data_IF_776029440062
#
_entry.id   IF_776029440062
#
_cell.length_a   1.000
_cell.length_b   1.000
_cell.length_c   1.000
_cell.angle_alpha   90.00
_cell.angle_beta   90.00
_cell.angle_gamma   90.00
#
_symmetry.space_group_name_H-M   'P 1'
#
loop_
_entity.id
_entity.type
_entity.pdbx_description
1 polymer ?
#
# COMPACT_ATOMS: atom_id res chain seq x y z
N UNK A 1 35.42 44.64 -2.65
CA UNK A 1 35.09 43.92 -1.29
C UNK A 1 33.51 43.02 -1.94
N UNK A 2 33.88 41.97 -2.86
CA UNK A 2 33.63 40.64 -2.72
C UNK A 2 32.69 39.85 -1.84
N UNK A 3 31.66 40.04 -1.68
CA UNK A 3 30.70 39.57 -0.75
C UNK A 3 29.32 39.67 -1.62
N UNK A 4 29.07 38.39 -2.80
CA UNK A 4 27.74 38.17 -3.32
C UNK A 4 27.96 37.23 -4.29
N UNK A 5 28.28 35.77 -3.84
CA UNK A 5 28.08 34.07 -4.20
C UNK A 5 28.70 33.19 -2.44
N UNK A 6 27.64 33.14 -1.98
CA UNK A 6 27.77 32.05 -0.79
C UNK A 6 26.39 31.63 -0.68
N UNK A 7 25.64 30.97 -1.73
CA UNK A 7 24.46 30.77 -1.47
C UNK A 7 23.73 29.44 -2.49
N UNK A 8 24.82 28.89 -2.91
CA UNK A 8 24.42 27.71 -3.64
C UNK A 8 25.20 26.59 -3.90
N UNK A 9 25.91 25.81 -2.83
CA UNK A 9 26.63 24.83 -2.21
C UNK A 9 25.48 23.89 -1.26
N UNK A 10 24.49 24.41 -0.21
CA UNK A 10 23.79 24.10 0.76
C UNK A 10 22.19 23.14 -0.16
N UNK A 11 22.23 23.43 -0.85
CA UNK A 11 20.92 23.22 -1.83
C UNK A 11 21.41 22.23 -2.73
N UNK A 12 22.49 22.28 -3.11
CA UNK A 12 23.03 20.95 -4.42
C UNK A 12 23.49 19.51 -3.47
N UNK A 13 24.26 20.13 -2.14
CA UNK A 13 24.45 19.02 -1.65
C UNK A 13 23.21 17.97 -0.79
N UNK A 14 22.35 18.81 -0.15
CA UNK A 14 21.28 18.57 -0.04
C UNK A 14 20.37 17.69 -0.84
N UNK A 15 20.03 17.88 -2.21
CA UNK A 15 19.47 17.27 -3.26
C UNK A 15 20.63 16.15 -3.87
N UNK A 16 21.59 16.18 -3.76
CA UNK A 16 22.09 14.92 -3.98
C UNK A 16 22.71 14.16 -2.92
N UNK A 17 22.43 13.98 -1.64
CA UNK A 17 22.12 13.64 -0.43
C UNK A 17 20.77 12.60 -0.76
N UNK A 18 19.71 13.34 -0.80
CA UNK A 18 18.50 13.00 -0.95
C UNK A 18 18.33 12.02 -2.21
N UNK A 19 19.26 12.36 -3.58
CA UNK A 19 19.51 11.73 -5.02
C UNK A 19 19.45 9.89 -4.31
N UNK A 20 21.29 10.24 -4.05
CA UNK A 20 22.19 8.99 -3.19
C UNK A 20 20.80 8.56 -2.28
N UNK A 21 20.26 9.11 -1.86
CA UNK A 21 19.52 7.81 -0.67
C UNK A 21 18.07 7.41 -1.69
N UNK A 22 17.57 7.65 -2.76
CA UNK A 22 16.58 7.39 -3.55
C UNK A 22 17.11 6.17 -4.56
N UNK A 23 18.21 6.61 -4.57
CA UNK A 23 18.70 5.26 -5.51
C UNK A 23 19.45 4.40 -5.03
N UNK A 24 19.58 4.44 -3.44
CA UNK A 24 20.06 3.39 -2.54
C UNK A 24 18.98 2.82 -1.65
N UNK A 25 17.59 3.29 -1.39
CA UNK A 25 16.48 2.96 -1.70
C UNK A 25 16.02 2.06 -2.39
N UNK A 26 15.75 2.28 -3.89
CA UNK A 26 15.63 1.80 -5.05
C UNK A 26 16.42 0.68 -5.08
N UNK A 27 17.42 0.47 -5.19
CA UNK A 27 18.28 -0.83 -4.81
C UNK A 27 17.84 -1.49 -3.90
N UNK A 28 18.15 -1.11 -2.74
CA UNK A 28 17.50 -1.82 -1.51
C UNK A 28 17.08 -2.38 -1.60
N UNK A 29 15.62 -2.12 -2.36
CA UNK A 29 14.03 -2.98 -2.99
C UNK A 29 14.81 -4.19 -3.69
N UNK A 30 15.24 -3.45 -4.74
CA UNK A 30 15.34 -4.38 -5.84
C UNK A 30 16.15 -5.94 -5.74
N UNK A 31 17.37 -4.98 -4.17
CA UNK A 31 17.53 -6.33 -4.07
C UNK A 31 17.55 -7.39 -2.61
N UNK A 32 15.89 -6.36 -1.94
CA UNK A 32 15.45 -7.25 -1.33
C UNK A 32 14.77 -8.15 -1.70
N UNK A 33 13.84 -8.07 -2.42
CA UNK A 33 12.81 -8.67 -3.53
C UNK A 33 13.66 -10.37 -3.63
N UNK A 34 14.27 -11.07 -3.79
CA UNK A 34 14.29 -12.14 -4.11
C UNK A 34 14.51 -12.98 -3.20
N UNK A 35 15.25 -12.38 -1.66
CA UNK A 35 15.71 -12.92 -0.27
C UNK A 35 14.43 -13.03 0.12
N UNK A 36 13.44 -11.95 -0.18
CA UNK A 36 12.28 -11.94 0.48
C UNK A 36 11.10 -12.98 -0.13
N UNK A 37 10.65 -13.47 -1.32
CA UNK A 37 10.44 -14.31 -1.73
C UNK A 37 11.05 -15.84 -1.21
N UNK A 38 12.20 -15.99 -1.08
CA UNK A 38 12.77 -17.80 -1.10
C UNK A 38 12.11 -17.57 0.88
N UNK A 39 12.36 -16.25 1.20
CA UNK A 39 11.93 -16.56 2.81
C UNK A 39 10.60 -16.87 2.73
N UNK A 40 9.63 -16.49 2.33
CA UNK A 40 8.08 -16.80 2.10
C UNK A 40 7.94 -18.68 1.56
N UNK A 41 9.00 -18.64 0.37
CA UNK A 41 9.03 -19.83 0.57
C UNK A 41 9.53 -21.18 1.14
N UNK A 42 10.56 -20.80 2.00
CA UNK A 42 11.20 -21.27 3.40
C UNK A 42 9.99 -21.45 4.29
N UNK A 43 8.94 -20.78 4.50
CA UNK A 43 8.22 -20.00 5.65
C UNK A 43 7.19 -21.06 5.08
N UNK A 44 6.62 -21.11 4.08
CA UNK A 44 5.57 -21.93 3.12
C UNK A 44 5.17 -23.63 3.46
N UNK A 45 6.87 -24.13 3.77
CA UNK A 45 7.08 -25.07 3.91
C UNK A 45 6.54 -25.76 5.18
N UNK A 46 7.11 -24.57 5.86
CA UNK A 46 7.28 -24.95 7.92
C UNK A 46 5.43 -24.79 7.79
N UNK A 47 4.68 -24.09 7.06
CA UNK A 47 3.13 -23.93 7.49
C UNK A 47 2.30 -25.01 6.78
N UNK A 48 2.93 -25.35 5.83
CA UNK A 48 1.88 -26.55 4.93
C UNK A 48 1.01 -25.53 3.82
N UNK A 49 1.42 -24.32 3.20
CA UNK A 49 0.82 -23.20 2.75
C UNK A 49 1.31 -23.04 1.88
N UNK A 50 0.54 -22.65 0.40
CA UNK A 50 1.83 -22.32 -0.64
C UNK A 50 2.39 -21.18 -0.70
N UNK A 51 3.87 -21.20 -1.51
CA UNK A 51 4.36 -20.41 -1.00
C UNK A 51 3.62 -18.80 -1.75
N UNK A 52 2.80 -18.87 -3.08
CA UNK A 52 1.88 -17.80 -3.55
C UNK A 52 1.07 -17.34 -2.61
N UNK A 53 0.50 -18.14 -1.81
CA UNK A 53 -0.59 -17.72 -1.35
C UNK A 53 -0.28 -17.00 0.19
N UNK A 54 0.74 -17.87 0.72
CA UNK A 54 1.65 -16.60 1.48
C UNK A 54 2.00 -15.29 0.95
N UNK A 55 2.65 -15.26 -0.34
CA UNK A 55 3.14 -13.96 -0.86
C UNK A 55 2.16 -12.84 -1.16
N UNK A 56 0.50 -13.40 -1.45
CA UNK A 56 -0.46 -12.89 -1.43
C UNK A 56 -0.68 -12.52 -0.47
N UNK A 57 -0.63 -12.71 1.06
CA UNK A 57 -1.34 -12.20 2.06
C UNK A 57 -0.08 -11.52 2.76
N UNK A 58 1.01 -11.72 2.34
CA UNK A 58 2.39 -10.90 3.53
C UNK A 58 2.64 -9.85 2.53
N UNK A 59 2.46 -9.87 1.45
CA UNK A 59 3.61 -8.82 0.62
C UNK A 59 2.87 -7.62 0.54
N UNK A 60 1.56 -7.60 0.39
CA UNK A 60 0.39 -6.31 0.70
C UNK A 60 0.65 -5.70 2.55
N UNK A 61 1.31 -6.61 3.62
CA UNK A 61 1.36 -6.34 4.55
C UNK A 61 2.76 -5.65 4.72
N UNK A 62 3.64 -6.26 4.22
CA UNK A 62 5.39 -5.67 3.96
C UNK A 62 5.40 -4.85 3.25
N UNK A 63 5.00 -4.58 1.73
CA UNK A 63 5.33 -3.41 1.19
C UNK A 63 4.49 -2.43 1.43
N UNK A 64 3.70 -2.45 1.81
CA UNK A 64 3.05 -1.30 3.12
C UNK A 64 3.46 -0.74 4.60
N UNK A 65 4.17 -1.41 4.65
CA UNK A 65 4.66 -1.50 6.58
C UNK A 65 5.53 -0.28 6.41
N UNK A 66 6.86 0.49 5.44
CA UNK A 66 7.30 1.64 5.58
C UNK A 66 6.75 2.78 5.53
N UNK A 67 5.79 2.94 4.75
CA UNK A 67 4.16 3.88 5.17
C UNK A 67 4.03 4.17 6.43
N UNK A 68 3.47 2.91 6.94
CA UNK A 68 2.91 3.04 8.39
C UNK A 68 4.02 3.52 9.73
N UNK A 69 5.48 2.54 9.78
CA UNK A 69 5.87 3.52 10.18
C UNK A 69 6.57 4.96 10.26
N UNK A 70 6.49 5.49 8.64
CA UNK A 70 6.83 6.60 8.67
C UNK A 70 5.68 7.67 9.27
N UNK A 71 4.47 7.08 9.05
CA UNK A 71 3.43 7.63 10.01
C UNK A 71 3.39 8.19 11.21
N UNK A 72 3.61 6.59 11.66
CA UNK A 72 3.85 6.80 13.30
C UNK A 72 4.65 7.53 14.11
N UNK A 73 6.09 7.86 13.29
CA UNK A 73 7.17 8.94 13.83
C UNK A 73 6.63 10.07 13.37
N UNK A 74 5.93 10.52 12.53
CA UNK A 74 5.23 11.68 12.00
C UNK A 74 3.94 12.23 13.12
N UNK A 75 3.14 10.85 13.42
CA UNK A 75 2.30 11.72 14.64
C UNK A 75 2.79 11.70 16.05
N UNK A 76 4.73 10.99 16.09
CA UNK A 76 4.62 11.28 17.61
C UNK A 76 5.47 12.84 17.54
N UNK A 77 5.40 14.08 16.78
CA UNK A 77 6.10 15.29 16.76
C UNK A 77 4.49 16.09 16.79
N UNK A 78 3.23 15.74 17.43
CA UNK A 78 2.60 16.38 17.95
C UNK A 78 1.47 16.55 16.96
N UNK A 79 0.44 17.45 17.31
CA UNK A 79 -0.64 17.63 16.26
C UNK A 79 -0.04 17.95 14.92
N UNK A 80 0.47 19.05 14.65
CA UNK A 80 0.79 19.54 13.42
C UNK A 80 1.67 17.91 12.46
N UNK A 81 2.31 17.08 13.19
CA UNK A 81 2.89 15.98 12.58
C UNK A 81 2.03 14.90 12.10
N UNK A 82 0.76 14.99 13.04
CA UNK A 82 -0.38 13.68 13.23
C UNK A 82 -1.28 14.40 11.97
N UNK A 83 -1.47 15.79 11.75
CA UNK A 83 -1.76 16.12 10.52
C UNK A 83 -1.43 15.66 9.49
N UNK A 84 0.11 15.90 8.79
CA UNK A 84 1.01 15.52 7.36
C UNK A 84 0.82 14.32 7.74
N UNK A 85 1.02 13.42 8.51
CA UNK A 85 0.62 11.90 8.54
C UNK A 85 -0.78 11.68 8.14
N UNK A 86 -1.82 11.96 8.50
CA UNK A 86 -3.16 11.89 8.02
C UNK A 86 -3.37 12.38 6.36
N UNK A 87 -2.87 13.25 6.11
CA UNK A 87 -2.30 13.45 4.57
C UNK A 87 -1.78 12.84 3.57
N UNK A 88 -0.72 11.94 4.67
CA UNK A 88 -0.25 11.18 3.55
C UNK A 88 -0.24 9.86 3.29
N UNK A 89 -1.12 8.94 4.55
CA UNK A 89 -2.06 8.28 3.59
C UNK A 89 -3.01 8.80 3.08
N UNK A 90 -3.42 9.66 3.10
CA UNK A 90 -5.26 9.82 2.08
C UNK A 90 -4.30 10.31 0.88
N UNK A 91 -2.95 10.66 0.87
CA UNK A 91 -2.42 10.94 -0.40
C UNK A 91 -2.38 9.22 -1.54
N UNK A 92 -1.51 8.82 -0.55
CA UNK A 92 -1.68 7.01 -0.47
C UNK A 92 -2.48 6.46 -1.39
N UNK A 93 -3.80 6.28 -0.73
CA UNK A 93 -4.91 5.95 -1.16
C UNK A 93 -5.54 6.72 -2.08
N UNK A 94 -4.92 7.73 -2.68
CA UNK A 94 -5.56 8.50 -4.10
C UNK A 94 -4.51 7.47 -4.89
N UNK A 95 -3.58 7.74 -4.86
CA UNK A 95 -2.33 6.67 -5.62
C UNK A 95 -2.88 5.19 -5.67
N UNK A 96 -3.18 4.72 -4.84
CA UNK A 96 -3.70 3.65 -5.00
C UNK A 96 -5.15 2.98 -5.71
N UNK A 97 -5.52 3.52 -5.32
CA UNK A 97 -7.38 3.80 -5.76
C UNK A 97 -6.94 4.20 -7.17
N UNK A 98 -6.37 5.32 -7.72
CA UNK A 98 -6.40 5.80 -9.11
C UNK A 98 -4.92 5.10 -10.10
N UNK A 99 -3.90 5.87 -9.92
CA UNK A 99 -2.63 5.36 -10.71
C UNK A 99 -2.32 3.92 -10.19
N UNK A 100 -2.11 3.20 -9.53
CA UNK A 100 -1.62 2.13 -9.29
C UNK A 100 -2.44 0.81 -9.88
N UNK A 101 -4.34 1.22 -9.70
CA UNK A 101 -5.30 0.61 -10.53
C UNK A 101 -5.27 0.81 -12.09
N UNK A 102 -5.26 2.08 -12.94
CA UNK A 102 -4.82 2.41 -14.19
C UNK A 102 -3.82 1.36 -14.81
N UNK A 103 -2.23 1.52 -13.73
CA UNK A 103 -1.23 0.45 -14.10
C UNK A 103 -1.25 -0.48 -14.57
N UNK A 104 -2.11 -1.37 -13.44
CA UNK A 104 -2.86 -2.59 -13.29
C UNK A 104 -3.47 -3.18 -14.78
N UNK A 105 -4.17 -2.23 -15.01
CA UNK A 105 -5.07 -1.93 -16.41
C UNK A 105 -4.08 -1.79 -17.35
N UNK A 106 -3.13 -0.80 -17.76
CA UNK A 106 -2.45 -1.29 -18.90
C UNK A 106 -1.53 -2.40 -18.86
N UNK A 107 -1.34 -2.88 -17.63
CA UNK A 107 -0.78 -4.16 -18.03
C UNK A 107 -1.70 -5.06 -18.46
N UNK A 108 -2.62 -5.37 -17.98
CA UNK A 108 -3.66 -6.19 -18.68
C UNK A 108 -4.03 -6.04 -20.53
N UNK A 109 -4.07 -4.66 -20.64
CA UNK A 109 -4.31 -4.38 -21.92
C UNK A 109 -3.22 -4.43 -22.98
N UNK A 110 -1.78 -4.43 -22.19
CA UNK A 110 -0.34 -4.74 -23.06
C UNK A 110 -0.55 -5.57 -23.27
N UNK A 111 -1.09 -7.09 -22.67
CA UNK A 111 -0.77 -8.18 -23.20
C UNK A 111 -2.11 -8.77 -23.90
N UNK A 112 -3.55 -7.89 -23.31
CA UNK A 112 -4.35 -8.88 -24.08
C UNK A 112 -5.03 -8.05 -25.78
N UNK A 113 -4.32 -6.60 -25.79
CA UNK A 113 -4.44 -5.56 -26.66
C UNK A 113 -5.53 -4.62 -26.13
N UNK A 114 -5.56 -3.57 -27.04
CA UNK A 114 -6.37 -1.90 -26.59
C UNK A 114 -7.87 -1.73 -26.06
N UNK A 115 -8.83 -3.04 -26.80
CA UNK A 115 -9.86 -3.44 -26.20
C UNK A 115 -10.36 -4.90 -25.38
N UNK A 116 -9.51 -5.11 -24.72
CA UNK A 116 -9.19 -6.37 -23.60
C UNK A 116 -10.13 -5.76 -22.59
N UNK A 117 -11.78 -6.81 -22.44
CA UNK A 117 -11.86 -6.64 -21.19
C UNK A 117 -11.38 -7.15 -20.35
N UNK A 118 -11.56 -7.02 -18.90
CA UNK A 118 -11.10 -7.77 -17.76
C UNK A 118 -12.25 -8.38 -17.44
N UNK A 119 -13.19 -9.49 -17.29
CA UNK A 119 -13.96 -10.18 -17.11
C UNK A 119 -13.48 -10.19 -15.31
N UNK A 120 -15.04 -9.55 -14.86
CA UNK A 120 -14.99 -10.29 -13.56
C UNK A 120 -15.66 -11.42 -13.11
N UNK A 121 -14.84 -12.46 -12.56
CA UNK A 121 -15.21 -13.99 -11.84
C UNK A 121 -15.86 -13.27 -10.98
N UNK A 122 -16.73 -14.04 -9.57
CA UNK A 122 -17.86 -13.81 -8.71
C UNK A 122 -16.61 -13.96 -7.89
N UNK A 123 -15.49 -14.09 -7.19
CA UNK A 123 -14.73 -13.75 -6.45
C UNK A 123 -13.95 -12.33 -6.53
N UNK A 124 -13.67 -11.66 -7.86
CA UNK A 124 -12.94 -10.86 -7.85
C UNK A 124 -14.10 -9.50 -7.86
N UNK A 125 -15.58 -10.07 -8.40
CA UNK A 125 -17.01 -9.13 -8.40
C UNK A 125 -17.29 -8.95 -6.68
N UNK A 126 -17.09 -9.89 -5.62
CA UNK A 126 -17.46 -9.99 -4.20
C UNK A 126 -15.87 -8.91 -3.87
N UNK A 127 -15.03 -9.08 -4.43
CA UNK A 127 -13.76 -8.43 -3.37
C UNK A 127 -14.16 -6.81 -3.93
N UNK A 128 -13.97 -6.71 -4.98
CA UNK A 128 -14.75 -4.54 -5.45
C UNK A 128 -15.75 -4.34 -5.06
N UNK A 129 -17.18 -5.03 -4.72
CA UNK A 129 -18.26 -4.72 -3.93
C UNK A 129 -17.31 -5.05 -2.48
N UNK A 130 -17.03 -5.56 -1.83
CA UNK A 130 -16.38 -5.36 -0.27
C UNK A 130 -15.42 -4.21 -0.24
N UNK A 131 -14.39 -4.41 -0.97
CA UNK A 131 -13.10 -3.09 -1.09
C UNK A 131 -14.20 -1.79 -1.42
N UNK A 132 -15.34 -1.31 -2.29
CA UNK A 132 -15.34 -0.36 -2.61
C UNK A 132 -16.35 -0.19 -1.21
N UNK A 133 -17.46 -0.33 -0.70
CA UNK A 133 -17.95 -0.77 0.40
C UNK A 133 -17.64 -0.32 1.83
N UNK A 134 -16.26 -0.89 2.15
CA UNK A 134 -15.90 -0.15 3.01
C UNK A 134 -14.67 0.99 3.15
N UNK A 135 -14.41 1.01 1.90
CA UNK A 135 -13.94 2.35 1.31
C UNK A 135 -14.79 3.72 1.75
N UNK A 136 -16.03 3.59 0.86
CA UNK A 136 -17.06 4.11 1.30
C UNK A 136 -17.60 4.87 2.56
N UNK A 137 -17.55 3.83 3.14
CA UNK A 137 -18.04 4.23 5.13
C UNK A 137 -16.83 4.29 5.67
N UNK A 138 -15.48 4.14 5.06
CA UNK A 138 -14.54 4.67 5.96
C UNK A 138 -14.04 6.25 5.53
N UNK A 139 -14.92 6.81 4.46
CA UNK A 139 -14.80 7.91 4.64
C UNK A 139 -15.55 8.54 5.02
N UNK A 140 -16.89 8.55 5.30
CA UNK A 140 -17.66 9.54 6.12
C UNK A 140 -17.08 10.07 7.46
N UNK A 141 -16.52 9.51 8.26
CA UNK A 141 -15.60 10.18 9.79
C UNK A 141 -14.74 11.16 9.55
N UNK A 142 -14.06 11.06 7.86
CA UNK A 142 -12.78 11.93 7.33
C UNK A 142 -13.60 13.11 7.15
N UNK A 143 -14.88 13.73 7.09
CA UNK A 143 -15.98 14.38 6.36
C UNK A 143 -15.64 15.44 7.92
N UNK A 144 -15.48 14.84 8.95
CA UNK A 144 -15.45 15.35 10.57
C UNK A 144 -14.11 16.56 10.62
N UNK A 145 -14.38 17.38 11.65
CA UNK A 145 -13.18 18.05 12.00
C UNK A 145 -12.39 18.14 12.49
N UNK A 146 -12.78 17.13 13.21
CA UNK A 146 -12.03 16.22 14.46
C UNK A 146 -11.63 14.65 14.16
N UNK A 147 -10.95 14.04 14.11
CA UNK A 147 -10.36 12.85 14.03
C UNK A 147 -9.94 12.53 15.75
N UNK A 148 -10.64 11.93 15.75
CA UNK A 148 -10.20 11.14 17.65
C UNK A 148 -10.26 9.55 17.26
N UNK A 149 -9.71 8.80 18.61
CA UNK A 149 -9.94 7.62 19.32
C UNK A 149 -10.95 6.73 18.69
N UNK A 150 -11.92 7.51 18.37
CA UNK A 150 -13.36 6.99 17.84
C UNK A 150 -13.33 6.77 16.86
N UNK A 151 -12.82 7.46 16.21
CA UNK A 151 -12.57 7.18 14.43
C UNK A 151 -11.20 5.88 13.92
N UNK A 152 -10.88 6.34 14.90
CA UNK A 152 -9.57 5.25 14.93
C UNK A 152 -9.75 3.64 15.25
N UNK A 153 -10.82 3.50 16.15
CA UNK A 153 -10.86 2.20 16.44
C UNK A 153 -11.98 1.58 15.66
N UNK A 154 -12.96 2.70 14.88
CA UNK A 154 -13.97 2.18 14.22
C UNK A 154 -13.25 1.61 12.86
N UNK A 155 -12.42 2.81 12.39
CA UNK A 155 -11.84 2.21 11.15
C UNK A 155 -11.16 0.45 11.32
N UNK A 156 -9.96 0.57 12.35
CA UNK A 156 -9.60 -0.62 12.88
C UNK A 156 -10.53 -2.00 12.92
N UNK A 157 -11.75 -1.82 13.70
CA UNK A 157 -12.94 -2.70 13.18
C UNK A 157 -13.55 -3.06 11.64
N UNK A 158 -13.39 -1.85 11.45
CA UNK A 158 -14.00 -2.21 9.51
C UNK A 158 -12.90 -3.02 9.28
N UNK A 159 -11.34 -2.62 9.45
CA UNK A 159 -10.55 -3.64 8.24
C UNK A 159 -10.94 -5.12 9.18
N UNK A 160 -10.40 -5.20 10.59
CA UNK A 160 -11.07 -6.62 11.11
C UNK A 160 -11.85 -7.52 10.39
N UNK A 161 -13.32 -6.95 10.50
CA UNK A 161 -14.23 -7.27 9.91
C UNK A 161 -14.14 -7.96 8.20
N UNK A 162 -13.62 -6.99 7.56
CA UNK A 162 -13.72 -6.80 6.20
C UNK A 162 -12.82 -8.04 6.11
N UNK A 163 -11.37 -8.28 6.65
CA UNK A 163 -11.23 -9.61 7.03
C UNK A 163 -11.85 -10.49 6.85
N UNK A 164 -12.51 -10.68 7.63
CA UNK A 164 -13.18 -11.70 8.40
C UNK A 164 -14.08 -12.16 7.17
N UNK A 165 -14.68 -11.60 6.67
CA UNK A 165 -16.02 -11.40 5.47
C UNK A 165 -14.90 -12.19 4.52
N UNK A 166 -13.97 -11.41 4.15
CA UNK A 166 -13.04 -11.72 3.02
C UNK A 166 -12.60 -13.68 3.20
N UNK A 167 -12.58 -13.92 4.31
CA UNK A 167 -12.05 -15.32 4.57
C UNK A 167 -13.52 -16.01 4.20
N UNK A 168 -14.55 -15.62 4.56
CA UNK A 168 -15.98 -16.20 4.80
C UNK A 168 -16.24 -16.56 3.24
N UNK A 169 -15.98 -15.32 2.42
CA UNK A 169 -16.29 -15.63 0.65
C UNK A 169 -15.84 -16.86 0.12
N UNK A 170 -16.28 -17.20 -0.60
CA UNK A 170 -15.92 -18.86 -1.69
C UNK A 170 -14.62 -18.55 -2.34
N UNK A 171 -13.63 -19.30 -1.56
CA UNK A 171 -12.61 -19.25 -2.19
C UNK A 171 -13.20 -20.42 -3.43
N UNK A 172 -13.01 -20.37 -4.94
CA UNK A 172 -12.92 -21.43 -5.65
C UNK A 172 -11.79 -22.48 -5.97
N UNK A 173 -12.03 -23.40 -4.65
CA UNK A 173 -11.53 -24.18 -5.28
C UNK A 173 -12.17 -25.54 -5.97
N UNK A 174 -12.25 -24.64 -7.25
CA UNK A 174 -12.66 -25.64 -8.73
C UNK A 174 -11.11 -26.13 -8.81
N UNK A 175 -10.92 -27.10 -7.66
CA UNK A 175 -10.28 -28.48 -8.61
C UNK A 175 -11.07 -29.14 -9.07
N UNK A 176 -11.57 -29.16 -10.56
CA UNK A 176 -11.97 -30.24 -11.33
C UNK A 176 -10.54 -31.28 -11.80
N UNK A 177 -10.74 -31.98 -11.19
CA UNK A 177 -10.55 -33.36 -11.84
C UNK A 177 -9.54 -33.14 -13.70
#
# INVERSE_FOLDING_TARGET
VKEEHKSNKGFDRQMLKAYLAFLAGTIGILLGAEPFIHSLEGFSIEIGISAVILAVIISPIAGEMPEKVSMMILARKGAAGAAIAIANVLGSKILNNTLLLAVAVFGAMYHGGFFASINLNDILAYQVILVTSVTLIALIPMFKKEIGLKVGIMLAGMYIISLFVQFLLPHEINETH
#
